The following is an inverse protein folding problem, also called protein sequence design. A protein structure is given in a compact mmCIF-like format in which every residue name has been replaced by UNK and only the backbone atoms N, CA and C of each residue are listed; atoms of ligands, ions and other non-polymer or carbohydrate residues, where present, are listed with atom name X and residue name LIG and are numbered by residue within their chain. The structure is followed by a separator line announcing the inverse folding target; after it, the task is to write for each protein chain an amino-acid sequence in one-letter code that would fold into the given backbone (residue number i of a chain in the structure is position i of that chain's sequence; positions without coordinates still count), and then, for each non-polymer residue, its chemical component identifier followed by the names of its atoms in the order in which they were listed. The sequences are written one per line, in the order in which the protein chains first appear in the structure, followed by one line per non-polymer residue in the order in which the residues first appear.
data_IF_374767070114
#
_entry.id   IF_374767070114
#
_cell.length_a   1.000
_cell.length_b   1.000
_cell.length_c   1.000
_cell.angle_alpha   90.00
_cell.angle_beta   90.00
_cell.angle_gamma   90.00
#
_symmetry.space_group_name_H-M   'P 1'
#
loop_
_entity.id
_entity.type
_entity.pdbx_description
1 polymer ?
#
# COMPACT_ATOMS: atom_id res chain seq x y z
N UNK A 1 9.77 -15.85 -23.46
CA UNK A 1 9.15 -14.90 -24.17
C UNK A 1 9.00 -13.67 -23.13
N UNK A 2 9.36 -13.66 -22.41
CA UNK A 2 9.12 -12.62 -20.70
C UNK A 2 10.45 -11.45 -21.14
N UNK A 3 11.55 -12.40 -21.12
CA UNK A 3 12.77 -11.72 -20.50
C UNK A 3 13.57 -10.37 -22.23
N UNK A 4 12.80 -10.50 -23.20
CA UNK A 4 13.20 -9.81 -24.16
C UNK A 4 12.91 -8.03 -23.94
N UNK A 5 11.35 -7.82 -23.50
CA UNK A 5 10.55 -6.79 -22.99
C UNK A 5 11.53 -5.78 -21.98
N UNK A 6 12.20 -6.61 -21.10
CA UNK A 6 12.55 -5.67 -20.12
C UNK A 6 13.87 -4.84 -20.16
N UNK A 7 14.22 -5.31 -21.66
CA UNK A 7 15.96 -4.54 -21.96
C UNK A 7 15.35 -2.78 -22.80
N UNK A 8 14.01 -2.47 -23.01
CA UNK A 8 14.44 -0.64 -23.86
C UNK A 8 14.52 -0.19 -22.79
N UNK A 9 14.43 0.06 -21.32
CA UNK A 9 14.32 1.35 -20.98
C UNK A 9 15.33 1.15 -19.26
N UNK A 10 16.29 1.48 -19.42
CA UNK A 10 17.17 1.88 -18.46
C UNK A 10 16.58 2.35 -17.23
N UNK A 11 15.54 3.47 -17.76
CA UNK A 11 15.43 4.02 -16.18
C UNK A 11 14.83 3.56 -15.27
N UNK A 12 13.88 2.37 -15.90
CA UNK A 12 13.05 1.70 -14.49
C UNK A 12 13.30 0.09 -14.66
N UNK A 13 13.04 0.05 -13.28
CA UNK A 13 13.01 -1.85 -13.23
C UNK A 13 12.12 -2.33 -13.85
N UNK A 14 11.07 -1.90 -13.81
CA UNK A 14 9.47 -2.48 -14.32
C UNK A 14 8.86 -1.63 -15.44
N UNK A 15 9.29 -1.57 -16.59
CA UNK A 15 8.89 -0.67 -17.83
C UNK A 15 6.70 -0.92 -17.80
N UNK A 16 6.16 -2.35 -17.45
CA UNK A 16 5.09 -2.59 -18.10
C UNK A 16 4.43 -3.02 -16.40
N UNK A 17 4.60 -2.06 -15.52
CA UNK A 17 3.52 -2.36 -14.57
C UNK A 17 2.40 -2.69 -14.38
N UNK A 18 1.52 -3.18 -13.84
CA UNK A 18 0.50 -4.27 -13.94
C UNK A 18 -0.07 -4.32 -12.36
N UNK A 19 -1.48 -3.80 -11.68
CA UNK A 19 -1.49 -3.94 -10.59
C UNK A 19 -1.98 -5.73 -10.61
N UNK A 20 -1.46 -6.07 -9.53
CA UNK A 20 -2.10 -7.56 -9.29
C UNK A 20 -2.52 -7.00 -7.22
N UNK A 21 -3.57 -7.97 -7.58
CA UNK A 21 -4.40 -7.64 -5.59
C UNK A 21 -3.68 -8.98 -5.00
N UNK A 22 -3.34 -8.88 -3.87
CA UNK A 22 -2.94 -10.15 -2.58
C UNK A 22 -4.02 -11.24 -3.46
N UNK A 23 -3.61 -12.25 -2.97
CA UNK A 23 -4.39 -13.71 -3.34
C UNK A 23 -5.11 -13.93 -1.83
N UNK A 24 -6.67 -14.07 -2.95
CA UNK A 24 -8.05 -14.47 -1.61
C UNK A 24 -8.47 -12.49 -1.40
N UNK A 25 -7.77 -11.47 -2.03
CA UNK A 25 -8.45 -10.29 -1.78
C UNK A 25 -9.31 -10.33 -2.68
N UNK A 26 -10.59 -10.14 -1.96
CA UNK A 26 -11.93 -9.48 -2.80
C UNK A 26 -12.43 -8.00 -2.88
N UNK A 27 -12.61 -7.28 -3.80
CA UNK A 27 -13.21 -5.73 -3.38
C UNK A 27 -15.16 -6.39 -4.53
N UNK A 28 -15.16 -4.82 -3.99
CA UNK A 28 -16.57 -4.77 -4.15
C UNK A 28 -17.12 -4.75 -5.61
N UNK A 29 -18.50 -5.34 -6.01
CA UNK A 29 -19.08 -5.05 -7.33
C UNK A 29 -19.09 -3.91 -8.25
N UNK A 30 -19.28 -2.16 -7.31
CA UNK A 30 -18.82 -1.01 -7.47
C UNK A 30 -17.53 -0.85 -7.99
N UNK A 31 -16.63 -1.21 -7.31
CA UNK A 31 -15.23 -1.45 -7.75
C UNK A 31 -14.54 -1.97 -8.86
N UNK A 32 -15.43 -3.38 -9.09
CA UNK A 32 -14.61 -4.14 -10.19
C UNK A 32 -15.45 -3.09 -11.60
N UNK A 33 -16.46 -2.96 -11.20
CA UNK A 33 -16.94 -1.42 -12.65
C UNK A 33 -15.59 -0.60 -12.93
N UNK A 34 -15.93 -0.37 -11.38
CA UNK A 34 -14.78 1.41 -11.23
C UNK A 34 -13.39 0.50 -12.65
N UNK A 35 -12.88 -0.57 -12.03
CA UNK A 35 -11.52 -1.15 -12.36
C UNK A 35 -12.00 -1.67 -14.26
N UNK A 36 -13.05 -1.94 -14.71
CA UNK A 36 -13.39 -2.07 -16.02
C UNK A 36 -13.52 -0.57 -16.55
N UNK A 37 -13.88 0.13 -16.18
CA UNK A 37 -14.34 1.69 -16.77
C UNK A 37 -12.67 2.11 -16.67
N UNK A 38 -11.48 1.99 -16.13
CA UNK A 38 -10.30 2.71 -15.95
C UNK A 38 -9.25 1.96 -17.19
N UNK A 39 -9.45 0.73 -17.47
CA UNK A 39 -8.75 0.10 -18.23
C UNK A 39 -8.61 1.16 -19.80
N UNK A 40 -6.92 0.92 -19.84
CA UNK A 40 -6.40 2.09 -20.63
C UNK A 40 -6.88 3.51 -20.44
N UNK A 41 -7.20 3.71 -19.16
CA UNK A 41 -7.68 5.54 -19.29
C UNK A 41 -6.88 6.45 -19.99
N UNK A 42 -5.11 6.28 -19.85
CA UNK A 42 -4.48 7.17 -20.09
C UNK A 42 -4.16 7.25 -21.54
N UNK A 43 -4.52 6.20 -22.14
CA UNK A 43 -4.88 6.38 -23.87
C UNK A 43 -5.98 7.02 -24.05
N UNK A 44 -7.26 7.07 -23.64
CA UNK A 44 -8.27 7.90 -24.01
C UNK A 44 -8.48 9.26 -24.38
N UNK A 45 -9.38 9.78 -24.97
CA UNK A 45 -9.72 11.00 -25.08
C UNK A 45 -10.12 12.36 -23.97
N UNK A 46 -10.75 11.53 -22.67
CA UNK A 46 -10.93 12.76 -21.64
C UNK A 46 -9.64 12.64 -20.74
N UNK A 47 -8.72 11.73 -20.96
CA UNK A 47 -7.17 12.14 -20.28
C UNK A 47 -6.55 12.93 -20.76
N UNK A 48 -6.91 13.04 -22.61
CA UNK A 48 -6.14 13.94 -23.29
C UNK A 48 -6.68 15.13 -22.82
N UNK A 49 -8.05 15.27 -22.69
CA UNK A 49 -8.69 17.01 -22.69
C UNK A 49 -8.22 17.38 -21.30
N UNK A 50 -8.50 16.88 -20.03
CA UNK A 50 -8.02 16.90 -18.70
C UNK A 50 -6.18 17.43 -18.83
N UNK A 51 -5.29 16.96 -19.74
CA UNK A 51 -3.81 17.26 -19.51
C UNK A 51 -4.33 18.60 -20.92
N UNK A 52 -4.70 18.58 -21.57
CA UNK A 52 -4.77 20.00 -22.77
C UNK A 52 -5.50 20.97 -21.91
N UNK A 53 -6.51 20.69 -21.09
CA UNK A 53 -6.73 22.34 -20.15
C UNK A 53 -5.54 22.54 -19.18
N UNK A 54 -4.61 21.50 -18.90
CA UNK A 54 -3.41 22.20 -17.58
C UNK A 54 -2.48 23.13 -19.01
N UNK A 55 -2.80 22.71 -19.76
CA UNK A 55 -1.73 23.27 -21.04
C UNK A 55 -2.20 24.44 -21.32
N UNK A 56 -3.97 25.00 -21.69
CA UNK A 56 -4.05 26.29 -22.19
C UNK A 56 -4.16 26.95 -20.78
N UNK A 57 -3.77 26.63 -19.34
CA UNK A 57 -3.46 26.87 -18.10
C UNK A 57 -2.24 27.63 -18.05
N UNK A 58 -1.01 27.24 -18.72
CA UNK A 58 -0.02 27.59 -18.73
C UNK A 58 0.64 26.76 -17.48
N UNK A 59 -0.12 25.57 -16.91
CA UNK A 59 0.45 25.01 -15.87
C UNK A 59 1.10 23.80 -16.43
N UNK A 60 1.08 23.11 -17.56
CA UNK A 60 1.43 22.30 -18.37
C UNK A 60 2.12 22.46 -19.62
N UNK A 61 3.84 21.99 -20.17
CA UNK A 61 3.56 22.17 -21.35
C UNK A 61 3.48 20.64 -22.11
N UNK A 62 3.70 19.91 -21.72
CA UNK A 62 3.86 18.47 -22.34
C UNK A 62 3.14 17.44 -21.99
N UNK A 63 2.43 16.27 -22.85
CA UNK A 63 2.18 15.37 -21.63
C UNK A 63 2.68 14.68 -21.57
N UNK A 64 2.63 13.49 -20.40
CA UNK A 64 3.34 12.88 -19.63
C UNK A 64 3.91 11.73 -20.70
N UNK A 65 5.04 11.56 -20.03
CA UNK A 65 5.92 10.40 -20.68
C UNK A 65 5.21 8.99 -20.62
N UNK A 66 5.30 8.49 -21.64
CA UNK A 66 4.83 6.98 -21.77
C UNK A 66 4.87 6.08 -20.32
N UNK A 67 6.20 6.04 -20.03
CA UNK A 67 6.08 5.44 -18.73
C UNK A 67 5.98 5.57 -17.18
N UNK A 68 5.29 6.98 -17.24
CA UNK A 68 4.28 7.79 -16.57
C UNK A 68 2.70 7.21 -16.37
N UNK A 69 2.66 7.58 -17.36
CA UNK A 69 1.13 7.04 -18.32
C UNK A 69 0.86 5.29 -17.56
N UNK A 70 1.58 4.26 -18.00
CA UNK A 70 1.63 2.83 -17.66
C UNK A 70 1.57 3.36 -16.08
N UNK A 71 2.25 3.80 -15.27
CA UNK A 71 2.31 3.95 -13.76
C UNK A 71 1.04 4.37 -13.50
N UNK A 72 0.09 5.39 -13.84
CA UNK A 72 -0.86 6.16 -13.96
C UNK A 72 -1.76 4.70 -14.05
N UNK A 73 -1.80 3.89 -14.92
CA UNK A 73 -3.05 2.87 -15.54
C UNK A 73 -3.05 1.85 -14.24
N UNK A 74 -1.81 1.72 -14.22
CA UNK A 74 -1.40 0.43 -12.80
C UNK A 74 -1.66 0.88 -11.99
N UNK A 75 -1.94 2.25 -11.37
CA UNK A 75 -2.37 2.57 -10.14
C UNK A 75 -3.92 3.13 -9.77
N UNK A 76 -4.37 3.51 -11.17
CA UNK A 76 -5.71 3.69 -11.33
C UNK A 76 -6.36 2.28 -10.67
N UNK A 77 -6.06 1.08 -11.27
CA UNK A 77 -6.56 -0.26 -11.15
C UNK A 77 -6.47 -0.50 -10.19
N UNK A 78 -5.59 -0.13 -9.11
CA UNK A 78 -5.11 -0.23 -7.80
C UNK A 78 -6.30 0.66 -6.58
N UNK A 79 -5.99 1.94 -7.35
CA UNK A 79 -7.00 2.78 -6.57
C UNK A 79 -8.34 2.54 -6.46
N UNK A 80 -8.84 2.13 -7.49
CA UNK A 80 -10.34 1.26 -7.77
C UNK A 80 -10.76 0.37 -7.06
N UNK A 81 -9.85 -0.80 -6.93
CA UNK A 81 -9.84 -2.29 -6.29
C UNK A 81 -9.91 -1.99 -4.68
N UNK A 82 -9.14 -0.68 -4.76
CA UNK A 82 -9.45 -0.20 -2.86
C UNK A 82 -9.96 0.45 -2.40
N UNK A 83 -11.16 1.08 -3.28
CA UNK A 83 -11.93 2.19 -3.46
C UNK A 83 -13.09 2.14 -2.55
N UNK A 84 -12.81 2.82 -1.37
CA UNK A 84 -14.46 2.70 -0.34
C UNK A 84 -15.70 3.89 -0.58
N UNK A 85 -16.59 3.40 -1.03
CA UNK A 85 -17.53 4.53 -1.83
C UNK A 85 -18.33 5.07 -0.35
N UNK A 86 -18.03 4.65 0.73
CA UNK A 86 -18.90 5.36 1.84
C UNK A 86 -18.10 6.59 2.29
N UNK A 87 -16.54 6.28 2.84
CA UNK A 87 -15.60 7.31 2.76
C UNK A 87 -15.16 8.45 1.58
N UNK A 88 -15.79 7.79 0.71
CA UNK A 88 -14.97 8.33 -0.96
C UNK A 88 -13.48 8.16 -0.18
N UNK A 89 -12.91 6.77 0.07
CA UNK A 89 -11.22 6.93 0.31
C UNK A 89 -10.64 5.74 -0.14
N UNK A 90 -9.26 5.97 -1.03
CA UNK A 90 -8.92 4.54 -0.97
C UNK A 90 -8.12 4.11 -0.17
N UNK A 91 -8.65 2.76 0.50
CA UNK A 91 -7.74 2.24 1.65
C UNK A 91 -7.05 1.63 1.94
N UNK A 92 -6.02 2.30 0.80
CA UNK A 92 -4.44 1.57 0.99
C UNK A 92 -3.57 2.47 1.10
N UNK A 93 -2.54 2.30 1.26
CA UNK A 93 -1.45 2.83 1.47
C UNK A 93 -0.16 2.99 0.17
N UNK A 94 0.23 3.97 -0.37
CA UNK A 94 1.11 4.32 -1.52
C UNK A 94 1.90 3.26 -1.93
N UNK A 95 2.62 2.76 -0.86
CA UNK A 95 3.38 2.12 -0.57
C UNK A 95 3.07 0.86 -0.79
N UNK A 96 2.14 -0.07 -0.25
CA UNK A 96 1.59 -1.20 -0.90
C UNK A 96 0.75 -1.44 -2.17
N UNK A 97 -0.06 0.14 -2.25
CA UNK A 97 -0.32 0.06 -4.24
C UNK A 97 0.78 -0.02 -4.77
N UNK A 98 1.82 0.76 -4.51
CA UNK A 98 2.93 0.34 -5.48
C UNK A 98 3.52 -0.75 -5.46
N UNK A 99 3.88 -1.78 -4.46
CA UNK A 99 4.31 -3.01 -3.77
C UNK A 99 3.12 -3.88 -5.14
N UNK A 100 1.93 -3.86 -5.04
CA UNK A 100 1.14 -4.39 -5.92
C UNK A 100 0.87 -4.11 -7.42
N UNK A 101 1.56 -2.84 -7.86
CA UNK A 101 1.63 -2.45 -9.12
C UNK A 101 2.99 -2.99 -9.66
N UNK A 102 3.72 -3.68 -8.78
CA UNK A 102 4.98 -3.88 -9.29
C UNK A 102 6.35 -1.90 -9.76
N UNK A 103 5.51 -1.22 -8.91
CA UNK A 103 6.22 0.32 -9.40
C UNK A 103 7.16 -0.17 -8.15
N UNK A 104 7.24 -0.45 -7.09
CA UNK A 104 7.88 -0.30 -5.95
C UNK A 104 9.64 -0.80 -6.37
N UNK A 105 10.25 -0.44 -5.74
CA UNK A 105 12.42 -0.97 -5.91
C UNK A 105 12.53 -1.12 -4.90
N UNK A 106 13.37 -1.88 -4.51
CA UNK A 106 14.05 -1.80 -3.44
C UNK A 106 15.64 -1.44 -3.87
N UNK A 107 16.78 -1.20 -3.44
CA UNK A 107 18.16 -1.16 -3.24
C UNK A 107 18.58 -2.01 -2.81
N UNK A 108 20.04 -1.95 -3.42
CA UNK A 108 21.18 -3.12 -2.70
C UNK A 108 21.17 -2.69 -1.24
N UNK A 109 21.18 -1.83 -1.12
CA UNK A 109 20.67 -1.33 1.16
C UNK A 109 19.53 -1.99 1.41
N UNK A 110 18.62 -2.30 0.90
CA UNK A 110 17.58 -2.18 1.08
C UNK A 110 16.37 -1.26 1.31
N UNK A 111 16.82 0.14 1.00
CA UNK A 111 15.84 1.24 0.80
C UNK A 111 14.46 1.03 -0.39
N UNK A 112 13.50 1.20 0.52
CA UNK A 112 12.22 0.74 -0.78
C UNK A 112 11.91 2.37 -1.39
N UNK A 113 12.08 2.25 -2.46
CA UNK A 113 11.64 4.00 -3.03
C UNK A 113 9.84 3.09 -4.16
N UNK A 114 9.43 4.20 -3.36
CA UNK A 114 7.70 4.38 -3.88
C UNK A 114 7.70 5.68 -4.86
N UNK A 115 8.83 6.46 -5.73
CA UNK A 115 9.16 7.12 -6.09
C UNK A 115 8.00 7.35 -7.67
N UNK A 116 8.00 6.56 -8.26
CA UNK A 116 7.10 6.32 -9.25
C UNK A 116 5.85 6.50 -9.17
N UNK A 117 5.39 6.21 -8.20
CA UNK A 117 3.91 6.14 -7.67
C UNK A 117 3.09 7.11 -7.30
N UNK A 118 4.61 7.71 -6.48
CA UNK A 118 3.77 9.39 -5.85
C UNK A 118 4.30 10.24 -6.79
N UNK A 119 4.57 10.46 -8.26
CA UNK A 119 5.09 10.89 -9.09
C UNK A 119 3.68 10.84 -9.70
N UNK A 120 3.02 9.75 -9.90
CA UNK A 120 1.75 9.27 -10.66
C UNK A 120 0.60 9.83 -10.23
N UNK A 121 0.63 9.77 -9.00
CA UNK A 121 -0.16 10.40 -7.85
C UNK A 121 -0.51 11.77 -8.14
N UNK A 122 0.52 12.32 -7.81
CA UNK A 122 0.26 13.75 -8.23
C UNK A 122 0.22 14.29 -8.89
N UNK A 123 0.50 13.76 -10.35
CA UNK A 123 0.25 14.52 -11.59
C UNK A 123 -1.49 13.69 -11.74
N UNK A 124 -1.94 13.21 -10.92
CA UNK A 124 -3.44 12.25 -11.35
C UNK A 124 -4.32 13.92 -9.97
N UNK A 125 -3.53 14.39 -9.29
CA UNK A 125 -4.39 15.18 -8.43
C UNK A 125 -3.76 16.71 -9.10
N UNK A 126 -2.91 16.75 -9.98
CA UNK A 126 -2.64 18.00 -11.01
C UNK A 126 -3.65 18.51 -11.86
N UNK A 127 -3.72 17.12 -12.51
CA UNK A 127 -5.06 16.91 -13.52
C UNK A 127 -6.61 17.14 -12.46
N UNK A 128 -6.38 17.43 -11.74
CA UNK A 128 -8.08 17.50 -10.23
C UNK A 128 -8.85 16.02 -10.41
N UNK A 129 -8.23 14.77 -10.89
CA UNK A 129 -8.86 13.59 -10.82
C UNK A 129 -9.11 13.25 -9.57
N UNK A 130 -7.75 13.74 -8.30
CA UNK A 130 -8.08 12.93 -7.34
C UNK A 130 -7.35 13.92 -6.21
N UNK A 131 -7.88 14.04 -5.12
CA UNK A 131 -6.94 14.35 -3.98
C UNK A 131 -5.88 13.97 -3.41
N UNK A 132 -5.21 14.53 -2.98
CA UNK A 132 -3.85 13.75 -2.34
C UNK A 132 -3.28 14.79 -1.10
N UNK A 133 -3.60 14.14 -0.06
CA UNK A 133 -3.20 14.98 1.26
C UNK A 133 -2.74 14.49 1.87
N UNK A 134 -1.51 14.78 2.66
CA UNK A 134 -0.36 14.04 3.50
C UNK A 134 -0.25 15.00 4.36
N UNK A 135 -0.50 14.89 5.82
CA UNK A 135 -0.03 15.55 6.73
C UNK A 135 1.22 14.99 7.74
N UNK A 136 1.75 15.51 8.09
CA UNK A 136 2.78 15.45 9.26
C UNK A 136 2.75 15.24 10.61
N UNK A 137 2.34 13.96 11.07
CA UNK A 137 2.36 14.51 13.10
C UNK A 137 3.37 14.17 13.65
N UNK A 138 3.77 15.21 14.27
CA UNK A 138 4.78 15.70 14.86
C UNK A 138 4.94 14.20 16.70
N UNK A 139 4.02 13.88 16.98
CA UNK A 139 3.55 12.95 18.01
C UNK A 139 4.79 11.84 17.64
N UNK A 140 4.34 11.44 16.36
CA UNK A 140 4.98 9.95 16.16
C UNK A 140 6.45 10.31 15.30
N UNK A 141 6.86 11.71 15.31
CA UNK A 141 7.67 11.35 14.35
C UNK A 141 7.76 11.31 13.02
N UNK A 142 6.20 11.18 12.23
CA UNK A 142 6.10 10.71 10.71
C UNK A 142 5.21 10.97 10.20
N UNK A 143 4.45 11.37 8.26
CA UNK A 143 3.50 11.42 7.78
C UNK A 143 2.62 10.07 7.76
N UNK A 144 1.50 10.78 8.24
CA UNK A 144 0.15 9.83 8.31
C UNK A 144 0.17 9.58 7.10
N UNK A 145 -0.54 8.52 6.89
CA UNK A 145 -1.21 7.55 5.49
C UNK A 145 -1.54 9.06 4.34
N UNK A 146 -1.50 9.02 3.68
CA UNK A 146 -1.43 9.82 2.59
C UNK A 146 -2.92 9.65 1.98
N UNK A 147 -3.91 10.62 2.18
CA UNK A 147 -5.27 10.12 2.02
C UNK A 147 -5.58 10.40 0.10
N UNK A 148 -6.87 9.50 -0.28
CA UNK A 148 -6.66 9.79 -1.66
C UNK A 148 -8.53 9.76 -1.73
N UNK A 149 -8.78 10.77 -2.29
CA UNK A 149 -10.50 10.43 -2.83
C UNK A 149 -10.69 10.68 -4.16
N UNK A 150 -11.58 10.39 -4.70
CA UNK A 150 -11.83 10.21 -6.00
C UNK A 150 -13.24 11.84 -6.11
N UNK A 151 -12.42 12.32 -7.12
CA UNK A 151 -12.96 13.75 -7.75
C UNK A 151 -14.33 13.30 -8.15
N UNK A 152 -15.16 14.22 -8.56
CA UNK A 152 -16.71 14.49 -9.38
C UNK A 152 -16.00 14.49 -10.64
N UNK A 153 -14.47 14.97 -11.33
CA UNK A 153 -13.90 15.00 -12.71
C UNK A 153 -13.64 13.55 -12.63
N UNK A 154 -12.99 12.93 -11.79
CA UNK A 154 -12.31 11.25 -12.17
C UNK A 154 -13.46 10.82 -12.38
N UNK A 155 -14.65 10.46 -11.98
CA UNK A 155 -16.06 9.87 -11.91
C UNK A 155 -16.86 10.01 -13.13
N UNK A 156 -16.67 11.32 -13.40
CA UNK A 156 -17.07 11.89 -14.78
C UNK A 156 -15.84 11.32 -16.28
N UNK A 157 -15.11 11.45 -15.99
CA UNK A 157 -13.76 10.69 -17.07
C UNK A 157 -13.66 9.23 -16.56
N UNK A 158 -14.63 8.60 -16.34
CA UNK A 158 -14.75 6.95 -16.23
C UNK A 158 -15.96 6.85 -16.81
N UNK A 159 -16.80 7.49 -17.40
CA UNK A 159 -18.24 7.48 -17.41
C UNK A 159 -19.21 6.77 -16.53
N UNK A 160 -18.94 7.50 -15.75
CA UNK A 160 -19.56 6.67 -13.84
C UNK A 160 -20.41 7.82 -13.40
N UNK A 161 -21.86 7.55 -13.58
CA UNK A 161 -22.64 8.83 -12.70
C UNK A 161 -23.07 9.30 -11.76
N UNK A 162 -23.12 10.10 -11.29
CA UNK A 162 -23.03 10.95 -9.79
C UNK A 162 -24.36 9.74 -9.22
N UNK A 163 -25.57 9.50 -9.64
CA UNK A 163 -26.70 8.59 -8.69
C UNK A 163 -25.77 7.42 -9.33
N UNK A 164 -24.89 6.77 -10.17
CA UNK A 164 -24.16 5.25 -9.43
C UNK A 164 -22.86 5.30 -8.40
N UNK A 165 -22.43 6.52 -7.86
CA UNK A 165 -21.46 6.52 -6.84
C UNK A 165 -22.00 6.68 -5.59
N UNK A 166 -23.40 7.65 -5.62
CA UNK A 166 -24.63 7.51 -4.76
C UNK A 166 -25.06 6.55 -4.20
N UNK A 167 -25.68 5.62 -5.25
CA UNK A 167 -26.44 4.04 -4.74
C UNK A 167 -25.43 3.49 -4.48
N UNK A 168 -24.14 3.60 -4.76
CA UNK A 168 -22.56 2.46 -4.16
C UNK A 168 -22.63 2.71 -2.86
N UNK A 169 -22.69 4.28 -2.31
CA UNK A 169 -22.73 4.66 -1.16
C UNK A 169 -23.55 4.32 -0.19
N UNK A 170 -25.28 3.98 -0.69
CA UNK A 170 -26.09 3.99 0.50
C UNK A 170 -26.07 2.64 0.65
N UNK A 171 -25.78 1.72 -0.37
CA UNK A 171 -25.65 -0.09 -0.60
C UNK A 171 -24.78 -0.26 0.37
N UNK A 172 -23.60 0.84 0.44
CA UNK A 172 -22.60 0.46 1.69
C UNK A 172 -23.14 0.72 3.03
N UNK A 173 -23.37 2.19 3.29
CA UNK A 173 -24.45 2.02 4.52
C UNK A 173 -25.26 0.91 5.04
N UNK A 174 -25.94 0.84 4.78
CA UNK A 174 -27.14 -0.49 4.38
C UNK A 174 -26.08 -1.99 5.15
N UNK A 175 -25.10 -2.61 4.34
CA UNK A 175 -24.59 -3.87 4.39
C UNK A 175 -23.52 -3.24 5.67
N UNK A 176 -23.79 -1.90 6.47
CA UNK A 176 -22.64 -1.78 7.81
C UNK A 176 -23.38 -2.11 8.40
N UNK A 177 -24.54 -1.11 8.73
CA UNK A 177 -25.53 -1.62 9.44
C UNK A 177 -26.37 -2.72 9.48
N UNK A 178 -26.08 -3.54 8.83
CA UNK A 178 -26.47 -5.12 8.66
C UNK A 178 -25.60 -5.95 9.79
N UNK A 179 -24.15 -5.91 9.05
CA UNK A 179 -23.15 -6.11 9.97
C UNK A 179 -22.77 -6.13 11.50
N UNK A 180 -23.60 -4.59 12.17
CA UNK A 180 -23.53 -4.12 13.04
C UNK A 180 -24.80 -4.48 13.50
N UNK A 181 -25.97 -4.97 13.40
CA UNK A 181 -27.11 -5.70 13.61
C UNK A 181 -26.64 -7.04 13.88
N UNK A 182 -25.84 -8.10 13.01
CA UNK A 182 -25.01 -9.09 13.60
C UNK A 182 -24.41 -9.19 14.86
N UNK A 183 -24.02 -7.77 15.11
CA UNK A 183 -22.91 -7.77 16.42
C UNK A 183 -23.95 -7.04 17.73
N UNK A 184 -25.15 -6.97 17.69
CA UNK A 184 -26.10 -6.01 18.76
C UNK A 184 -26.19 -4.73 18.90
N UNK A 185 -25.13 -4.01 17.79
CA UNK A 185 -25.04 -3.01 17.90
C UNK A 185 -26.18 -2.11 17.35
N UNK A 186 -26.18 -0.61 17.82
CA UNK A 186 -27.15 0.10 16.95
C UNK A 186 -26.72 0.07 15.51
N UNK A 187 -27.96 0.63 14.80
CA UNK A 187 -27.42 1.44 13.64
C UNK A 187 -27.00 2.56 13.83
N UNK A 188 -25.84 3.10 12.64
CA UNK A 188 -25.42 4.42 12.44
C UNK A 188 -25.98 5.27 11.47
N UNK A 189 -25.65 6.45 11.67
CA UNK A 189 -26.19 7.27 10.55
C UNK A 189 -25.11 7.23 9.49
N UNK A 190 -25.31 8.10 8.04
CA UNK A 190 -24.51 8.06 7.20
C UNK A 190 -23.17 8.92 8.14
N UNK A 191 -23.36 10.14 8.10
CA UNK A 191 -22.02 10.93 9.16
C UNK A 191 -21.55 10.03 9.87
N UNK A 192 -21.93 9.40 10.52
CA UNK A 192 -21.04 8.43 11.78
C UNK A 192 -20.18 7.28 11.23
N UNK A 193 -20.92 6.55 10.27
CA UNK A 193 -20.26 5.86 9.55
C UNK A 193 -18.54 6.23 9.16
N UNK A 194 -19.37 7.16 8.23
CA UNK A 194 -17.79 8.22 7.30
C UNK A 194 -17.07 8.21 8.66
N UNK A 195 -17.46 8.83 9.12
CA UNK A 195 -16.58 9.44 10.16
C UNK A 195 -15.48 8.41 11.17
N UNK A 196 -16.51 7.20 11.40
CA UNK A 196 -15.95 6.10 11.66
C UNK A 196 -14.76 5.66 11.09
N UNK A 197 -15.36 5.66 9.47
CA UNK A 197 -14.37 5.01 8.16
C UNK A 197 -12.89 6.04 8.82
N UNK A 198 -12.96 7.32 8.44
CA UNK A 198 -12.17 7.68 8.37
C UNK A 198 -10.97 7.58 9.61
N UNK A 199 -11.61 7.80 10.86
CA UNK A 199 -11.20 7.42 12.53
C UNK A 199 -10.64 6.35 12.28
N UNK A 200 -10.59 5.18 12.04
CA UNK A 200 -9.98 3.74 11.59
C UNK A 200 -8.85 3.71 11.07
N UNK A 201 -8.46 4.32 10.14
CA UNK A 201 -7.67 4.49 9.43
C UNK A 201 -6.24 5.18 9.84
N UNK A 202 -6.70 6.16 10.47
CA UNK A 202 -5.43 7.05 11.34
C UNK A 202 -4.95 6.36 12.36
N UNK A 203 -6.22 6.00 13.29
CA UNK A 203 -5.83 5.14 14.39
C UNK A 203 -4.87 3.90 14.87
N UNK A 204 -5.46 2.67 13.06
CA UNK A 204 -5.01 1.56 13.11
C UNK A 204 -3.47 1.80 12.91
N UNK A 205 -2.87 3.05 11.96
CA UNK A 205 -1.53 3.67 11.57
C UNK A 205 -0.86 3.83 12.83
N UNK A 206 -1.79 4.62 14.36
CA UNK A 206 -0.73 4.53 15.13
C UNK A 206 -0.38 3.34 15.60
N UNK A 207 -1.21 2.81 16.16
CA UNK A 207 -1.08 1.08 16.57
C UNK A 207 -0.12 0.02 15.90
N UNK A 208 -0.16 0.33 14.65
CA UNK A 208 0.76 -0.86 14.14
C UNK A 208 1.79 -0.01 13.52
N UNK A 209 2.74 1.24 13.76
CA UNK A 209 3.79 2.10 13.52
C UNK A 209 4.88 1.34 14.34
N UNK A 210 4.52 0.74 16.03
CA UNK A 210 5.55 0.00 16.60
C UNK A 210 5.98 -1.06 16.15
N UNK A 211 4.68 -1.82 15.89
CA UNK A 211 5.21 -3.35 15.00
C UNK A 211 5.82 -3.29 13.64
N UNK A 212 5.58 -2.34 12.84
CA UNK A 212 6.49 -2.03 11.54
C UNK A 212 7.92 -1.74 11.71
N UNK A 213 8.41 -0.92 13.27
CA UNK A 213 9.63 -0.90 13.53
C UNK A 213 10.38 -1.94 14.16
N UNK A 214 9.69 -2.85 14.42
CA UNK A 214 10.07 -4.08 15.19
C UNK A 214 9.99 -5.24 13.96
N UNK A 215 9.39 -4.91 13.20
CA UNK A 215 9.27 -5.75 11.75
C UNK A 215 10.86 -4.89 11.34
N UNK A 216 10.64 -4.28 10.83
CA UNK A 216 11.37 -3.12 10.05
C UNK A 216 13.30 -4.54 10.54
N UNK A 217 13.05 -3.97 12.11
CA UNK A 217 14.97 -4.33 12.47
C UNK A 217 14.73 -6.09 12.39
N UNK A 218 14.16 -6.39 12.32
CA UNK A 218 13.81 -8.00 12.55
C UNK A 218 14.41 -8.10 10.23
N UNK A 219 13.93 -7.70 9.46
CA UNK A 219 14.01 -8.04 8.43
C UNK A 219 15.86 -7.38 8.07
N UNK A 220 16.14 -6.26 8.84
CA UNK A 220 17.63 -5.78 8.63
C UNK A 220 18.05 -6.62 9.36
N UNK A 221 18.15 -7.62 10.24
CA UNK A 221 18.79 -8.74 10.81
C UNK A 221 18.72 -9.73 10.43
N UNK A 222 17.66 -10.19 9.56
CA UNK A 222 17.72 -11.29 8.60
C UNK A 222 18.92 -11.25 7.23
N UNK A 223 18.77 -9.75 6.41
CA UNK A 223 19.23 -9.28 5.75
C UNK A 223 20.24 -9.23 5.72
N UNK A 224 20.99 -9.40 6.66
CA UNK A 224 22.93 -9.33 7.29
C UNK A 224 23.01 -10.54 7.55
N UNK A 225 21.82 -11.86 8.00
CA UNK A 225 22.44 -12.83 7.77
C UNK A 225 22.32 -13.86 7.53
N UNK A 226 21.37 -13.08 6.00
CA UNK A 226 21.29 -13.76 4.88
C UNK A 226 22.73 -14.67 3.97
N UNK A 227 23.84 -14.18 4.58
CA UNK A 227 25.42 -14.96 4.15
C UNK A 227 25.93 -15.79 5.42
N UNK A 228 25.28 -15.66 6.13
CA UNK A 228 25.25 -16.41 7.69
C UNK A 228 24.81 -18.07 7.59
N UNK A 229 25.66 -19.39 8.06
CA UNK A 229 25.59 -20.56 8.39
C UNK A 229 24.50 -20.06 9.73
N UNK A 230 23.78 -21.44 10.00
CA UNK A 230 23.14 -21.82 11.02
C UNK A 230 23.95 -21.59 12.43
N UNK A 231 25.08 -22.17 12.29
CA UNK A 231 25.99 -21.95 13.36
C UNK A 231 26.52 -20.13 13.84
N UNK A 232 26.37 -19.58 12.90
CA UNK A 232 26.90 -18.20 13.14
C UNK A 232 25.52 -17.51 13.62
N UNK A 233 24.68 -17.75 13.07
CA UNK A 233 23.12 -17.43 13.81
C UNK A 233 22.84 -17.72 15.21
N UNK A 234 23.08 -19.16 15.30
CA UNK A 234 23.10 -19.54 16.83
C UNK A 234 24.10 -19.07 18.10
N UNK A 235 25.15 -18.90 17.43
CA UNK A 235 26.15 -18.09 18.46
C UNK A 235 25.70 -16.91 18.68
N UNK A 236 25.39 -15.64 17.99
CA UNK A 236 24.53 -14.26 17.99
C UNK A 236 23.52 -14.38 18.38
N UNK A 237 22.67 -15.07 18.26
CA UNK A 237 21.25 -15.32 19.42
C UNK A 237 21.24 -15.53 20.84
N UNK A 238 22.26 -16.72 20.85
CA UNK A 238 22.64 -16.71 22.59
C UNK A 238 23.62 -15.95 22.96
N UNK A 239 24.40 -14.53 22.36
CA UNK A 239 24.90 -13.77 22.95
C UNK A 239 24.10 -12.64 22.88
N UNK A 240 23.01 -12.28 22.05
CA UNK A 240 21.68 -11.55 22.57
C UNK A 240 20.96 -11.75 23.50
N UNK A 241 20.58 -13.23 23.63
CA UNK A 241 19.78 -13.55 25.22
C UNK A 241 20.60 -13.28 26.39
N UNK A 242 21.96 -13.67 25.90
CA UNK A 242 22.64 -13.54 28.07
C UNK A 242 22.78 -11.57 27.97
N UNK A 243 22.73 -11.11 26.99
CA UNK A 243 22.25 -9.55 27.01
C UNK A 243 20.63 -9.07 27.94
N UNK A 244 20.12 -10.18 26.99
CA UNK A 244 18.29 -9.77 27.59
C UNK A 244 18.47 -10.39 29.02
N UNK A 245 19.01 -11.05 29.36
CA UNK A 245 19.16 -12.07 30.69
C UNK A 245 19.86 -11.11 31.89
N UNK A 246 20.96 -10.54 31.51
CA UNK A 246 21.66 -9.59 32.43
C UNK A 246 20.84 -8.45 32.32
N UNK A 247 20.26 -8.08 31.35
CA UNK A 247 19.24 -6.57 31.49
C UNK A 247 17.81 -6.87 32.28
N UNK A 248 17.08 -8.02 32.82
CA UNK A 248 16.18 -8.29 33.18
C UNK A 248 15.20 -8.57 31.74
N UNK A 249 15.30 -8.16 30.31
CA UNK A 249 14.19 -8.53 29.50
C UNK A 249 13.86 -9.57 29.19
N UNK A 250 14.46 -10.62 29.34
CA UNK A 250 14.26 -12.41 29.19
C UNK A 250 14.38 -12.32 30.33
N UNK A 251 13.24 -13.14 30.91
CA UNK A 251 12.63 -13.63 32.07
C UNK A 251 12.46 -15.86 32.21
N UNK A 252 13.34 -16.46 32.56
CA UNK A 252 13.40 -17.58 32.33
C UNK A 252 14.39 -18.57 33.18
N UNK A 253 13.58 -19.52 32.96
CA UNK A 253 15.03 -21.29 33.62
C UNK A 253 15.42 -21.79 32.36
N UNK A 254 16.66 -22.30 32.13
CA UNK A 254 17.79 -23.07 31.30
C UNK A 254 16.53 -23.38 29.91
N UNK A 255 15.67 -24.15 30.22
CA UNK A 255 14.66 -24.91 29.68
C UNK A 255 13.67 -23.75 28.53
N UNK A 256 13.62 -22.17 29.09
CA UNK A 256 13.03 -21.57 28.50
C UNK A 256 13.99 -20.59 27.56
N UNK A 257 15.05 -20.93 27.90
CA UNK A 257 16.11 -20.00 27.49
C UNK A 257 17.09 -20.96 25.79
N UNK A 258 16.76 -22.49 26.40
CA UNK A 258 17.04 -23.47 25.24
C UNK A 258 15.57 -23.03 23.90
N UNK A 259 14.56 -23.05 24.25
CA UNK A 259 13.24 -23.12 23.63
C UNK A 259 13.43 -22.12 22.94
N UNK A 260 14.06 -20.76 23.61
CA UNK A 260 13.63 -19.33 22.77
C UNK A 260 15.26 -19.30 21.79
N UNK A 261 16.04 -19.64 21.84
CA UNK A 261 17.40 -20.01 21.34
C UNK A 261 16.85 -20.56 19.87
N UNK A 262 16.06 -21.72 19.76
CA UNK A 262 15.63 -22.69 19.01
C UNK A 262 15.22 -21.97 18.01
N UNK A 263 13.61 -21.13 18.69
CA UNK A 263 12.22 -20.57 18.28
C UNK A 263 13.25 -19.35 17.20
N UNK A 264 14.29 -18.16 17.83
CA UNK A 264 14.78 -17.49 17.26
C UNK A 264 15.85 -17.92 16.30
N UNK A 265 16.49 -18.65 16.28
CA UNK A 265 17.42 -19.07 15.14
C UNK A 265 16.54 -19.79 14.05
N UNK A 266 15.38 -20.35 14.00
CA UNK A 266 14.28 -20.69 13.10
C UNK A 266 13.38 -19.39 12.52
N UNK A 267 13.14 -18.81 13.09
CA UNK A 267 12.66 -17.19 12.81
C UNK A 267 13.85 -16.49 11.93
N UNK A 268 14.88 -16.56 12.64
CA UNK A 268 15.61 -15.84 11.28
C UNK A 268 16.14 -16.76 10.39
N UNK A 269 16.61 -17.94 10.57
CA UNK A 269 16.77 -18.86 9.40
C UNK A 269 16.02 -18.90 7.86
N UNK A 270 14.19 -19.25 8.59
CA UNK A 270 12.88 -18.41 7.20
C UNK A 270 13.41 -17.26 6.93
N UNK A 271 13.52 -15.88 8.08
CA UNK A 271 13.40 -14.70 6.99
C UNK A 271 14.77 -14.37 6.93
N UNK A 272 16.06 -15.05 6.65
CA UNK A 272 17.25 -14.74 6.15
C UNK A 272 17.44 -15.52 4.89
N UNK A 273 16.41 -16.69 4.74
CA UNK A 273 16.24 -17.43 3.18
C UNK A 273 15.21 -16.88 2.22
N UNK A 274 15.68 -17.26 0.68
CA UNK A 274 14.53 -16.80 -0.05
C UNK A 274 14.01 -15.18 -0.24
N UNK A 275 14.84 -14.36 0.00
CA UNK A 275 14.89 -13.29 0.12
C UNK A 275 13.48 -12.39 0.52
N UNK A 276 12.90 -13.67 1.86
CA UNK A 276 11.76 -13.04 2.36
C UNK A 276 12.23 -11.60 3.33
N UNK A 277 13.08 -10.89 3.23
CA UNK A 277 13.40 -9.81 4.28
C UNK A 277 13.55 -8.98 3.00
N UNK A 278 12.56 -9.09 2.00
CA UNK A 278 12.84 -8.33 0.70
C UNK A 278 11.47 -6.94 1.45
N UNK A 279 11.35 -6.30 1.16
CA UNK A 279 10.37 -4.95 0.99
C UNK A 279 9.13 -5.34 0.00
N UNK A 280 9.59 -5.96 -0.97
CA UNK A 280 8.75 -6.14 -2.20
C UNK A 280 7.67 -7.29 -1.94
N UNK A 281 8.52 -8.16 -1.20
CA UNK A 281 7.14 -9.21 -1.25
C UNK A 281 6.31 -8.80 -0.20
N UNK A 282 4.73 -9.31 -0.14
CA UNK A 282 3.64 -9.05 -0.21
C UNK A 282 3.89 -9.95 1.06
N UNK A 283 4.30 -9.61 2.21
CA UNK A 283 3.93 -10.51 3.55
C UNK A 283 2.32 -10.16 3.92
N UNK A 284 1.74 -11.49 4.36
CA UNK A 284 0.57 -11.54 4.86
C UNK A 284 0.80 -10.76 6.06
N UNK A 285 0.35 -10.16 5.99
CA UNK A 285 0.02 -8.89 7.72
C UNK A 285 -1.73 -9.04 7.56
#
# INVERSE_FOLDING_TARGET
MTDILQNHYSQVKNPNPVFTPREGKKTLPFCRKLMAKAEGFTSRFDFSIHVAFLRSLGKRHRMPPLLRRRAIDALLQAMCFHYDPLANRVQRSITNMAIECGLATESRNGNLSVSRATRALKFLAELGLITYQTEYDPQIGCNIPTDITFTPALFSALDVSEVAVVAARRSRVEWENLQRKKQKLKPLEMDELIAKAWRFVRERFRSYQAERKSHGRKRDTARRDASRQRHDIETRVRQQLTREYATGRFRGDKEALKREVERRVQERMLLSRGNNYTRLATVPI
#
